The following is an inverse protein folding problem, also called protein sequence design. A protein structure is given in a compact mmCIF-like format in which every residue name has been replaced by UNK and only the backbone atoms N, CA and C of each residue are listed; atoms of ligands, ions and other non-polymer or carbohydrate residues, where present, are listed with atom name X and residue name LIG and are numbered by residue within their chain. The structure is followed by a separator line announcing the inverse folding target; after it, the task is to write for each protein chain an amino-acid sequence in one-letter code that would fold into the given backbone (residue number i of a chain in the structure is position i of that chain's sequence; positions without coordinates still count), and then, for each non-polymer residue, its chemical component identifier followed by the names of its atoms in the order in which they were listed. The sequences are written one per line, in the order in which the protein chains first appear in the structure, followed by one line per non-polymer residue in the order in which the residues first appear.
data_IF_546594779569
#
_entry.id   IF_546594779569
#
_cell.length_a   1.000
_cell.length_b   1.000
_cell.length_c   1.000
_cell.angle_alpha   90.00
_cell.angle_beta   90.00
_cell.angle_gamma   90.00
#
_symmetry.space_group_name_H-M   'P 1'
#
loop_
_entity.id
_entity.type
_entity.pdbx_description
1 polymer ?
#
# COMPACT_ATOMS: atom_id res chain seq x y z
N UNK A 1 -47.48 16.61 44.86
CA UNK A 1 -46.54 15.81 45.23
C UNK A 1 -46.67 14.85 43.93
N UNK A 2 -44.95 14.66 43.84
CA UNK A 2 -44.84 13.50 43.42
C UNK A 2 -44.84 12.96 41.98
N UNK A 3 -44.17 13.21 40.82
CA UNK A 3 -44.19 12.84 39.68
C UNK A 3 -43.23 11.27 39.40
N UNK A 4 -43.65 10.91 39.33
CA UNK A 4 -43.50 9.46 38.80
C UNK A 4 -44.16 8.50 37.72
N UNK A 5 -42.82 9.45 36.56
CA UNK A 5 -43.11 8.32 35.13
C UNK A 5 -42.13 7.08 35.03
N UNK A 6 -42.53 6.08 35.08
CA UNK A 6 -42.55 4.78 35.05
C UNK A 6 -41.99 4.36 33.64
N UNK A 7 -41.15 4.72 32.97
CA UNK A 7 -41.08 4.50 31.86
C UNK A 7 -40.56 3.23 31.52
N UNK A 8 -42.18 2.38 30.69
CA UNK A 8 -41.61 1.57 30.60
C UNK A 8 -40.70 1.19 29.32
N UNK A 9 -39.41 1.03 29.55
CA UNK A 9 -38.62 0.80 29.03
C UNK A 9 -37.38 -0.79 29.77
N UNK A 10 -37.61 -0.89 30.60
CA UNK A 10 -37.82 -2.11 31.55
C UNK A 10 -37.15 -3.21 30.88
N UNK A 11 -37.41 -4.19 29.79
CA UNK A 11 -37.62 -5.20 29.20
C UNK A 11 -36.72 -5.66 27.90
N UNK A 12 -36.89 -4.68 27.22
CA UNK A 12 -36.08 -4.66 25.82
C UNK A 12 -34.78 -4.07 26.26
N UNK A 13 -34.58 -3.40 27.47
CA UNK A 13 -33.24 -2.16 27.41
C UNK A 13 -32.16 -3.13 26.88
N UNK A 14 -31.66 -4.15 27.67
CA UNK A 14 -30.36 -5.27 27.94
C UNK A 14 -30.32 -5.80 26.29
N UNK A 15 -31.60 -6.05 25.83
CA UNK A 15 -31.27 -6.88 24.28
C UNK A 15 -30.28 -5.59 23.28
N UNK A 16 -31.27 -4.24 23.33
CA UNK A 16 -31.06 -3.24 22.70
C UNK A 16 -29.53 -2.63 22.96
N UNK A 17 -28.79 -2.32 24.44
CA UNK A 17 -28.10 -2.75 24.80
C UNK A 17 -26.83 -3.77 23.96
N UNK A 18 -26.92 -5.43 24.21
CA UNK A 18 -25.89 -6.24 23.74
C UNK A 18 -26.35 -6.12 22.12
N UNK A 19 -26.87 -5.84 21.27
CA UNK A 19 -27.20 -5.30 19.62
C UNK A 19 -25.93 -4.02 19.23
N UNK A 20 -26.59 -3.20 20.11
CA UNK A 20 -25.84 -2.27 19.92
C UNK A 20 -24.00 -2.31 20.06
N UNK A 21 -23.55 -3.02 21.44
CA UNK A 21 -22.45 -3.61 21.50
C UNK A 21 -21.53 -4.54 20.52
N UNK A 22 -22.81 -5.25 20.15
CA UNK A 22 -22.36 -6.00 19.36
C UNK A 22 -21.64 -5.39 17.71
N UNK A 23 -22.71 -4.72 16.97
CA UNK A 23 -22.73 -3.45 16.08
C UNK A 23 -21.53 -3.39 16.03
N UNK A 24 -21.25 -2.36 17.29
CA UNK A 24 -19.91 -1.38 17.31
C UNK A 24 -18.97 -2.59 17.40
N UNK A 25 -18.38 -3.92 18.02
CA UNK A 25 -17.37 -4.61 17.77
C UNK A 25 -17.60 -5.14 16.47
N UNK A 26 -18.21 -5.08 15.43
CA UNK A 26 -18.30 -5.75 14.18
C UNK A 26 -17.44 -4.56 13.41
N UNK A 27 -18.19 -3.05 13.93
CA UNK A 27 -17.73 -1.97 13.09
C UNK A 27 -16.23 -1.74 13.34
N UNK A 28 -15.89 -1.60 14.33
CA UNK A 28 -14.14 -2.22 15.11
C UNK A 28 -13.48 -2.95 14.35
N UNK A 29 -13.62 -4.21 14.03
CA UNK A 29 -13.39 -5.48 13.66
C UNK A 29 -13.02 -5.61 12.03
N UNK A 30 -14.12 -4.38 11.28
CA UNK A 30 -14.00 -4.45 9.85
C UNK A 30 -12.99 -3.14 9.89
N UNK A 31 -13.26 -2.37 10.89
CA UNK A 31 -11.99 -0.79 10.59
C UNK A 31 -10.56 -1.60 10.87
N UNK A 32 -10.81 -2.62 11.66
CA UNK A 32 -8.83 -3.21 12.10
C UNK A 32 -8.89 -3.53 10.96
N UNK A 33 -9.07 -4.51 10.41
CA UNK A 33 -8.99 -5.48 8.85
C UNK A 33 -8.73 -4.59 7.86
N UNK A 34 -8.72 -3.04 7.74
CA UNK A 34 -8.75 -2.78 6.93
C UNK A 34 -7.47 -1.22 7.03
N UNK A 35 -6.92 -1.81 8.26
CA UNK A 35 -6.19 -0.81 8.49
C UNK A 35 -4.99 -0.54 7.18
N UNK A 36 -4.53 0.65 6.55
CA UNK A 36 -3.50 0.33 5.75
C UNK A 36 -2.28 0.72 6.26
N UNK A 37 -1.34 -0.39 6.05
CA UNK A 37 -0.28 -0.27 6.99
C UNK A 37 0.87 0.77 5.85
N UNK A 38 1.21 1.02 6.85
CA UNK A 38 1.86 2.85 7.18
C UNK A 38 2.74 2.89 6.02
N UNK A 39 2.90 3.35 4.91
CA UNK A 39 4.43 3.08 3.91
C UNK A 39 5.51 2.78 4.90
N UNK A 40 6.51 2.53 4.84
CA UNK A 40 7.37 2.15 5.27
C UNK A 40 8.22 3.38 4.82
N UNK A 41 9.14 3.96 5.42
CA UNK A 41 10.04 5.43 5.31
C UNK A 41 10.72 5.03 3.69
N UNK A 42 11.05 4.26 3.53
CA UNK A 42 11.47 3.69 2.00
C UNK A 42 10.39 4.01 0.70
N UNK A 43 8.70 3.74 0.89
CA UNK A 43 8.12 3.55 0.02
C UNK A 43 8.03 5.76 -0.02
N UNK A 44 8.00 6.29 1.44
CA UNK A 44 8.07 7.47 1.01
C UNK A 44 8.73 8.14 -0.20
N UNK A 45 9.81 8.10 0.52
CA UNK A 45 11.08 8.01 -0.23
C UNK A 45 11.19 8.30 -1.86
N UNK A 46 10.58 6.72 -2.37
CA UNK A 46 9.99 6.84 -3.54
C UNK A 46 8.89 7.76 -4.30
N UNK A 47 7.91 7.79 -3.33
CA UNK A 47 7.20 9.09 -4.14
C UNK A 47 7.52 10.66 -3.94
N UNK A 48 8.35 10.41 -3.37
CA UNK A 48 9.16 11.68 -3.09
C UNK A 48 9.66 12.13 -4.19
N UNK A 49 10.80 11.03 -4.91
CA UNK A 49 11.11 10.93 -6.40
C UNK A 49 10.21 11.17 -7.10
N UNK A 50 9.28 10.74 -7.42
CA UNK A 50 8.25 10.56 -8.23
C UNK A 50 7.65 11.81 -8.57
N UNK A 51 7.20 12.37 -7.49
CA UNK A 51 7.02 13.60 -7.20
C UNK A 51 7.58 15.03 -7.71
N UNK A 52 8.74 14.21 -7.51
CA UNK A 52 9.88 15.58 -8.27
C UNK A 52 9.83 15.04 -9.45
N UNK A 53 10.08 14.21 -10.31
CA UNK A 53 9.68 13.90 -11.62
C UNK A 53 8.34 14.61 -12.43
N UNK A 54 7.66 14.24 -11.50
CA UNK A 54 5.83 15.03 -11.85
C UNK A 54 6.59 16.75 -12.12
N UNK A 55 6.78 17.09 -11.08
CA UNK A 55 6.80 18.48 -10.92
C UNK A 55 8.13 19.18 -11.91
N UNK A 56 8.68 18.66 -12.12
CA UNK A 56 10.10 18.74 -13.17
C UNK A 56 9.37 18.70 -14.81
N UNK A 57 8.00 18.02 -14.85
CA UNK A 57 7.21 17.90 -16.35
C UNK A 57 7.78 16.96 -16.98
N UNK A 58 8.49 16.15 -16.50
CA UNK A 58 9.38 14.70 -17.06
C UNK A 58 8.62 13.46 -17.08
N UNK A 59 7.25 13.66 -16.61
CA UNK A 59 5.94 12.65 -16.32
C UNK A 59 4.87 13.47 -16.49
N UNK A 60 3.75 12.62 -17.63
CA UNK A 60 2.34 13.24 -17.60
C UNK A 60 1.76 13.02 -15.82
N UNK A 61 0.57 13.37 -16.03
CA UNK A 61 -0.39 13.43 -14.67
C UNK A 61 -0.49 11.75 -14.36
N UNK A 62 -1.21 11.06 -15.90
CA UNK A 62 -1.59 10.07 -16.05
C UNK A 62 -0.67 8.86 -15.82
N UNK A 63 0.69 9.31 -16.49
CA UNK A 63 2.22 8.44 -15.92
C UNK A 63 2.00 8.03 -14.30
N UNK A 64 2.45 9.56 -13.87
CA UNK A 64 2.32 9.74 -12.31
C UNK A 64 1.47 8.73 -11.87
N UNK A 65 0.17 8.45 -11.78
CA UNK A 65 -0.58 8.60 -11.12
C UNK A 65 -0.70 6.84 -11.36
N UNK A 66 -0.15 5.89 -12.75
CA UNK A 66 -0.19 4.90 -13.13
C UNK A 66 1.34 4.62 -11.70
N UNK A 67 2.29 4.85 -12.34
CA UNK A 67 3.48 4.99 -11.23
C UNK A 67 3.56 5.11 -10.24
N UNK A 68 2.17 5.66 -9.58
CA UNK A 68 1.90 5.80 -8.23
C UNK A 68 1.11 4.66 -7.62
N UNK A 69 0.41 4.25 -7.81
CA UNK A 69 -0.39 3.12 -7.83
C UNK A 69 0.91 1.45 -7.88
N UNK A 70 1.62 1.54 -9.21
CA UNK A 70 2.59 0.35 -9.10
C UNK A 70 3.60 0.32 -7.40
N UNK A 71 4.09 1.42 -7.43
CA UNK A 71 4.50 1.61 -6.23
C UNK A 71 4.00 1.36 -4.98
N UNK A 72 3.11 1.54 -4.90
CA UNK A 72 1.91 1.12 -3.58
C UNK A 72 1.39 -0.42 -3.19
N UNK A 73 0.97 -0.81 -4.21
CA UNK A 73 -0.01 -1.97 -4.26
C UNK A 73 0.84 -3.23 -4.66
N UNK A 74 2.27 -2.64 -5.59
CA UNK A 74 3.31 -4.30 -6.21
C UNK A 74 4.08 -4.50 -4.73
N UNK A 75 3.81 -5.72 -4.20
CA UNK A 75 4.70 -6.42 -3.24
C UNK A 75 6.21 -6.75 -3.55
N UNK A 76 7.10 -5.90 -2.87
CA UNK A 76 8.11 -6.01 -3.66
C UNK A 76 9.10 -6.42 -2.05
N UNK A 77 9.70 -8.02 -1.99
CA UNK A 77 9.88 -8.00 -1.20
C UNK A 77 11.39 -8.43 -0.99
N UNK A 78 12.12 -8.39 -2.18
CA UNK A 78 13.64 -8.74 -2.26
C UNK A 78 14.31 -7.74 -2.23
N UNK A 79 15.51 -7.76 -1.42
CA UNK A 79 16.44 -6.31 -1.63
C UNK A 79 16.36 -5.68 -3.11
N UNK A 80 16.90 -6.66 -4.15
CA UNK A 80 17.18 -6.53 -5.56
C UNK A 80 15.51 -5.88 -5.78
N UNK A 81 14.74 -6.15 -5.84
CA UNK A 81 13.32 -5.60 -6.70
C UNK A 81 13.10 -4.50 -6.43
N UNK A 82 13.56 -3.87 -4.42
CA UNK A 82 13.64 -2.64 -4.16
C UNK A 82 14.58 -1.73 -4.73
N UNK A 83 15.47 -2.11 -5.28
CA UNK A 83 16.88 -1.15 -6.27
C UNK A 83 16.11 -1.42 -7.81
N UNK A 84 15.64 -2.19 -8.42
CA UNK A 84 14.47 -1.84 -9.16
C UNK A 84 13.54 -1.05 -9.08
N UNK A 85 12.66 -0.71 -7.71
CA UNK A 85 11.59 0.45 -7.86
C UNK A 85 12.28 1.66 -7.99
N UNK A 86 13.30 1.85 -7.09
CA UNK A 86 14.02 3.10 -7.13
C UNK A 86 14.38 3.74 -8.53
N UNK A 87 14.82 2.79 -9.31
CA UNK A 87 14.80 3.05 -10.59
C UNK A 87 13.78 3.24 -11.41
N UNK A 88 12.41 2.83 -11.30
CA UNK A 88 11.38 2.95 -11.38
C UNK A 88 10.66 4.08 -11.34
N UNK A 89 10.84 4.45 -9.93
CA UNK A 89 10.78 5.95 -9.52
C UNK A 89 11.46 7.07 -10.25
N UNK A 90 12.62 6.76 -10.34
CA UNK A 90 13.67 7.78 -11.06
C UNK A 90 13.02 8.11 -12.43
N UNK A 91 12.01 7.32 -13.20
CA UNK A 91 12.00 6.92 -14.53
C UNK A 91 12.78 6.36 -15.54
N UNK A 92 13.90 6.09 -14.70
CA UNK A 92 14.95 5.75 -15.89
C UNK A 92 14.56 4.20 -16.16
N UNK A 93 13.72 3.31 -15.91
CA UNK A 93 12.76 2.15 -16.87
C UNK A 93 11.44 2.32 -16.84
N UNK A 94 10.86 1.54 -17.61
CA UNK A 94 9.64 1.87 -18.13
C UNK A 94 8.55 0.23 -17.34
N UNK A 95 7.39 0.63 -17.14
CA UNK A 95 6.61 -0.58 -16.62
C UNK A 95 6.78 -1.78 -16.91
N UNK A 96 7.32 -2.45 -18.08
CA UNK A 96 7.25 -3.65 -19.09
C UNK A 96 8.41 -3.93 -18.74
N UNK A 97 9.78 -2.79 -18.41
CA UNK A 97 11.41 -3.05 -18.00
C UNK A 97 11.37 -3.93 -16.73
N UNK A 98 9.99 -2.59 -16.35
CA UNK A 98 10.13 -3.34 -14.23
C UNK A 98 9.57 -4.67 -14.25
N UNK A 99 9.02 -5.23 -14.82
CA UNK A 99 8.13 -6.72 -14.67
C UNK A 99 9.04 -7.66 -15.35
N UNK A 100 9.52 -7.18 -16.55
CA UNK A 100 10.25 -8.44 -16.96
C UNK A 100 11.63 -8.62 -16.09
N UNK A 101 12.19 -7.43 -15.61
CA UNK A 101 13.16 -7.82 -14.59
C UNK A 101 13.24 -8.38 -13.27
N UNK A 102 11.41 -7.93 -13.04
CA UNK A 102 11.15 -8.08 -11.55
C UNK A 102 11.23 -10.11 -11.84
N UNK A 103 10.50 -10.45 -13.28
CA UNK A 103 9.95 -12.18 -13.52
C UNK A 103 11.81 -12.71 -12.67
N UNK A 104 12.43 -12.09 -13.75
CA UNK A 104 13.95 -12.83 -13.14
C UNK A 104 14.53 -13.03 -12.22
N UNK A 105 14.74 -11.79 -11.62
CA UNK A 105 14.59 -11.60 -10.09
C UNK A 105 13.86 -12.38 -9.64
N UNK A 106 12.68 -12.79 -9.13
CA UNK A 106 11.97 -13.43 -8.46
C UNK A 106 12.29 -14.90 -8.67
N UNK A 107 12.79 -15.08 -9.87
CA UNK A 107 12.84 -16.62 -10.34
C UNK A 107 14.18 -17.57 -9.48
N UNK A 108 14.06 -18.18 -8.57
CA UNK A 108 14.74 -19.20 -7.63
C UNK A 108 16.50 -19.39 -9.00
N UNK A 109 15.97 -19.84 -9.83
CA UNK A 109 17.36 -20.17 -10.47
C UNK A 109 18.37 -18.94 -10.97
N UNK A 110 18.06 -18.24 -10.90
CA UNK A 110 18.81 -16.86 -10.97
C UNK A 110 19.94 -16.52 -9.93
N UNK A 111 21.19 -16.36 -10.42
CA UNK A 111 22.20 -16.11 -9.74
C UNK A 111 22.57 -14.81 -8.69
N UNK A 112 22.95 -14.49 -7.83
CA UNK A 112 22.83 -13.66 -7.00
C UNK A 112 23.53 -12.12 -7.90
N UNK A 113 24.26 -12.34 -8.57
CA UNK A 113 25.42 -11.83 -9.53
C UNK A 113 24.16 -11.10 -10.38
N UNK A 114 23.37 -11.84 -11.39
CA UNK A 114 22.50 -11.78 -12.44
C UNK A 114 21.56 -10.45 -11.67
N UNK A 115 20.96 -10.91 -10.70
CA UNK A 115 20.17 -10.20 -10.10
C UNK A 115 20.65 -9.10 -9.29
N UNK A 116 21.72 -8.92 -9.41
CA UNK A 116 21.88 -7.56 -8.75
C UNK A 116 22.68 -6.68 -9.59
N UNK A 117 23.24 -7.04 -11.36
CA UNK A 117 23.56 -6.45 -12.23
C UNK A 117 22.08 -6.38 -13.07
N UNK A 118 21.06 -6.72 -13.09
CA UNK A 118 19.67 -5.86 -13.58
C UNK A 118 19.23 -5.27 -12.73
N UNK A 119 18.87 -5.17 -11.26
CA UNK A 119 18.77 -4.30 -10.94
C UNK A 119 19.20 -3.17 -10.62
N UNK A 120 20.29 -3.54 -10.92
CA UNK A 120 21.48 -2.13 -10.82
C UNK A 120 21.29 -1.17 -12.39
N UNK A 121 21.11 -2.06 -13.08
CA UNK A 121 21.24 -1.95 -15.00
C UNK A 121 22.57 -1.68 -15.24
N UNK A 122 23.34 -2.87 -14.54
CA UNK A 122 24.91 -2.80 -15.31
C UNK A 122 25.04 -3.55 -16.50
N UNK A 123 23.98 -4.47 -16.88
CA UNK A 123 24.02 -5.21 -18.27
C UNK A 123 23.33 -4.35 -19.54
N UNK A 124 23.46 -3.10 -19.50
CA UNK A 124 22.40 -2.37 -20.78
C UNK A 124 23.49 -2.06 -21.85
#
# INVERSE_FOLDING_TARGET
MRYGYHLGLGLYSPYIMTITVILIALIVYLASKHKPVPPTKYFIKLLDILKGKYAEGLITYDEYVKRKVIIEECDFQSPYSLILLERYAKCEIDTTELFNIKEIIEDENTDAQTRENLSKGVNK
#
